data_IF_241397114263
#
_entry.id   IF_241397114263
#
_cell.length_a   1.000
_cell.length_b   1.000
_cell.length_c   1.000
_cell.angle_alpha   90.00
_cell.angle_beta   90.00
_cell.angle_gamma   90.00
#
_symmetry.space_group_name_H-M   'P 1'
#
loop_
_entity.id
_entity.type
_entity.pdbx_description
1 polymer ?
#
# COMPACT_ATOMS: atom_id res chain seq x y z
N UNK A 1 6.49 23.69 2.84
CA UNK A 1 7.53 22.45 2.52
C UNK A 1 6.85 21.08 1.63
N UNK A 2 6.78 20.98 0.60
CA UNK A 2 7.02 19.78 0.10
C UNK A 2 8.57 18.72 0.31
N UNK A 3 8.05 17.43 1.32
CA UNK A 3 9.17 16.89 1.13
C UNK A 3 9.20 15.99 0.04
N UNK A 4 10.14 16.51 -0.60
CA UNK A 4 10.18 15.38 -1.87
C UNK A 4 11.06 14.52 -1.44
N UNK A 5 10.43 12.59 -1.67
CA UNK A 5 10.72 11.39 -1.53
C UNK A 5 12.16 11.25 -2.49
N UNK A 6 12.83 11.43 -1.72
CA UNK A 6 14.49 10.98 -2.55
C UNK A 6 14.10 9.48 -2.79
N UNK A 7 14.19 9.12 -4.28
CA UNK A 7 14.18 7.56 -4.54
C UNK A 7 15.23 6.83 -3.97
N UNK A 8 16.08 7.09 -3.76
CA UNK A 8 17.68 6.56 -2.82
C UNK A 8 17.07 6.04 -2.00
N UNK A 9 16.27 6.33 -0.81
CA UNK A 9 15.93 6.32 0.62
C UNK A 9 14.81 5.19 0.61
N UNK A 10 14.09 5.07 -0.55
CA UNK A 10 13.08 4.04 -0.63
C UNK A 10 13.84 2.80 -1.21
N UNK A 11 14.49 2.68 -1.95
CA UNK A 11 15.61 1.67 -2.35
C UNK A 11 16.35 0.64 -0.96
N UNK A 12 16.64 1.72 -0.50
CA UNK A 12 17.44 1.01 0.77
C UNK A 12 16.23 0.18 1.52
N UNK A 13 14.97 0.93 1.46
CA UNK A 13 13.89 -0.13 2.31
C UNK A 13 13.25 -1.44 1.24
N UNK A 14 12.70 -1.19 0.43
CA UNK A 14 12.13 -1.82 -0.50
C UNK A 14 12.96 -3.14 -0.76
N UNK A 15 14.58 -3.33 -0.72
CA UNK A 15 15.41 -3.95 -0.67
C UNK A 15 15.55 -5.29 0.58
N UNK A 16 15.26 -4.50 2.03
CA UNK A 16 15.07 -5.43 2.99
C UNK A 16 13.90 -6.42 2.93
N UNK A 17 12.58 -5.97 2.58
CA UNK A 17 11.59 -6.71 2.04
C UNK A 17 11.47 -7.87 1.07
N UNK A 18 12.51 -7.49 0.04
CA UNK A 18 12.46 -8.39 -1.21
C UNK A 18 13.34 -10.00 -0.73
N UNK A 19 13.71 -9.85 0.38
CA UNK A 19 14.38 -11.18 0.70
C UNK A 19 13.78 -12.16 1.51
N UNK A 20 12.83 -11.07 1.96
CA UNK A 20 12.12 -12.14 2.79
C UNK A 20 10.57 -13.47 2.70
N UNK A 21 11.08 -13.36 0.97
CA UNK A 21 9.54 -14.46 0.33
C UNK A 21 9.86 -15.08 -0.34
N UNK A 22 11.37 -15.72 -0.78
CA UNK A 22 12.08 -16.86 -0.62
C UNK A 22 12.13 -18.73 -0.15
N UNK A 23 11.70 -18.21 0.69
CA UNK A 23 11.55 -19.71 1.86
C UNK A 23 10.84 -19.29 2.79
N UNK A 24 9.88 -20.74 1.97
CA UNK A 24 8.80 -20.33 2.68
C UNK A 24 9.21 -21.65 4.30
N UNK A 25 8.35 -21.05 5.12
CA UNK A 25 8.29 -22.22 6.02
C UNK A 25 9.45 -22.26 7.17
N UNK A 26 10.37 -21.46 7.69
CA UNK A 26 11.40 -22.38 9.04
C UNK A 26 12.54 -20.74 9.09
N UNK A 27 11.39 -19.13 9.64
CA UNK A 27 11.98 -18.84 10.35
C UNK A 27 11.37 -17.75 11.59
N UNK A 28 10.52 -18.71 12.24
CA UNK A 28 10.17 -18.11 13.47
C UNK A 28 11.18 -17.71 14.82
N UNK A 29 11.90 -16.61 14.58
CA UNK A 29 12.57 -16.05 15.14
C UNK A 29 13.85 -14.65 14.81
N UNK A 30 13.19 -13.80 13.63
CA UNK A 30 14.01 -12.98 13.56
C UNK A 30 12.71 -12.01 13.43
N UNK A 31 12.31 -11.25 14.44
CA UNK A 31 11.14 -9.91 14.87
C UNK A 31 10.90 -9.41 13.87
N UNK A 32 9.38 -9.83 13.36
CA UNK A 32 8.68 -8.43 12.54
C UNK A 32 9.27 -7.35 12.37
N UNK A 33 9.81 -6.10 12.16
CA UNK A 33 10.03 -4.98 12.42
C UNK A 33 8.47 -4.13 12.78
N UNK A 34 8.74 -4.04 14.25
CA UNK A 34 7.37 -3.62 15.04
C UNK A 34 6.35 -2.49 14.05
N UNK A 35 7.62 -1.61 13.15
CA UNK A 35 6.52 -0.68 12.04
C UNK A 35 6.19 -1.22 10.78
N UNK A 36 6.57 -2.13 10.42
CA UNK A 36 6.51 -2.70 9.16
C UNK A 36 5.85 -3.80 8.89
N UNK A 37 4.02 -3.95 8.22
CA UNK A 37 3.41 -5.19 8.45
C UNK A 37 3.26 -5.27 6.53
N UNK A 38 3.66 -6.63 6.27
CA UNK A 38 3.38 -7.36 4.85
C UNK A 38 2.30 -8.45 4.91
N UNK A 39 1.49 -8.21 3.41
CA UNK A 39 0.31 -9.55 3.79
C UNK A 39 -0.11 -9.78 1.91
N UNK A 40 -1.22 -10.79 1.91
CA UNK A 40 -1.68 -10.47 0.26
C UNK A 40 -2.56 -9.88 0.77
N UNK A 41 -3.00 -9.25 -0.67
CA UNK A 41 -4.12 -8.48 -0.77
C UNK A 41 -5.36 -9.53 0.08
N UNK A 42 -6.23 -8.95 0.57
CA UNK A 42 -7.46 -8.93 1.47
C UNK A 42 -7.00 -9.40 2.73
N UNK A 43 -5.69 -9.23 2.81
CA UNK A 43 -5.27 -9.75 4.71
C UNK A 43 -5.53 -8.23 5.48
N UNK A 44 -5.99 -8.46 6.87
CA UNK A 44 -6.25 -7.49 7.85
C UNK A 44 -4.51 -7.21 8.30
N UNK A 45 -3.83 -5.86 8.04
CA UNK A 45 -2.73 -5.70 8.87
C UNK A 45 -2.94 -4.65 10.05
N UNK A 46 -2.03 -4.91 11.03
CA UNK A 46 -2.20 -4.64 12.06
C UNK A 46 -1.08 -3.91 12.67
N UNK A 47 -1.21 -2.57 12.93
CA UNK A 47 -0.39 -1.55 13.17
C UNK A 47 -0.10 -0.56 14.29
N UNK A 48 -0.71 0.83 13.93
CA UNK A 48 -1.08 1.40 14.80
C UNK A 48 -2.85 1.29 14.58
N UNK A 49 -3.69 0.77 13.49
CA UNK A 49 -4.87 0.77 13.71
C UNK A 49 -4.90 -0.61 12.84
N UNK A 50 -6.25 -1.04 12.04
CA UNK A 50 -6.27 -2.09 11.32
C UNK A 50 -6.72 -1.39 10.24
N UNK A 51 -6.06 -2.48 9.14
CA UNK A 51 -6.23 -2.07 7.64
C UNK A 51 -5.96 -3.28 7.07
N UNK A 52 -7.33 -3.54 6.18
CA UNK A 52 -8.05 -4.61 5.16
C UNK A 52 -7.94 -4.38 3.81
N UNK A 53 -7.85 -4.91 3.17
CA UNK A 53 -7.44 -4.84 1.79
C UNK A 53 -8.88 -5.88 1.22
N UNK A 54 -9.73 -5.97 0.04
CA UNK A 54 -10.49 -6.48 -0.17
C UNK A 54 -10.25 -7.65 -1.18
N UNK A 55 -10.69 -9.40 -1.76
CA UNK A 55 -10.15 -10.07 -2.81
C UNK A 55 -11.34 -9.77 -3.56
N UNK A 56 -11.32 -10.15 -4.50
CA UNK A 56 -12.54 -10.91 -5.35
C UNK A 56 -13.46 -11.71 -5.17
N UNK A 57 -12.77 -12.79 -4.43
CA UNK A 57 -13.11 -14.03 -3.84
C UNK A 57 -14.11 -13.60 -2.59
N UNK A 58 -14.23 -12.18 -2.50
CA UNK A 58 -15.44 -11.66 -1.24
C UNK A 58 -16.61 -11.41 -2.01
N UNK A 59 -17.75 -12.47 -1.97
CA UNK A 59 -18.77 -11.91 -2.82
C UNK A 59 -19.22 -10.79 -2.60
N UNK A 60 -19.05 -10.29 -1.03
CA UNK A 60 -20.40 -9.69 -0.51
C UNK A 60 -19.19 -7.98 -1.19
N UNK A 61 -18.13 -8.17 -1.16
CA UNK A 61 -17.07 -6.61 -1.21
C UNK A 61 -16.20 -6.71 -2.49
N UNK A 62 -16.93 -7.94 -3.34
CA UNK A 62 -16.22 -7.82 -4.74
C UNK A 62 -15.91 -6.95 -5.37
N UNK A 63 -16.42 -5.65 -5.43
CA UNK A 63 -16.51 -4.31 -5.93
C UNK A 63 -15.70 -3.45 -5.50
N UNK A 64 -15.03 -3.76 -4.50
CA UNK A 64 -13.87 -2.84 -3.32
C UNK A 64 -12.64 -3.57 -4.02
N UNK A 65 -12.49 -4.81 -4.49
CA UNK A 65 -11.21 -5.83 -4.33
C UNK A 65 -10.40 -4.76 -5.55
N UNK A 66 -9.03 -5.02 -5.89
CA UNK A 66 -8.26 -4.48 -6.76
C UNK A 66 -8.57 -4.18 -7.75
N UNK A 67 -8.79 -3.65 -8.81
CA UNK A 67 -9.40 -3.58 -10.58
C UNK A 67 -8.35 -2.72 -11.11
N UNK A 68 -8.17 -2.91 -12.17
CA UNK A 68 -7.52 -2.20 -13.20
C UNK A 68 -8.55 -1.82 -14.60
N UNK A 69 -8.12 -0.70 -14.94
CA UNK A 69 -9.50 -0.28 -15.82
C UNK A 69 -8.68 0.43 -16.73
N UNK A 70 -8.13 -0.04 -17.92
CA UNK A 70 -7.31 0.20 -19.40
C UNK A 70 -8.22 1.56 -19.85
N UNK A 71 -6.94 2.45 -19.99
CA UNK A 71 -7.03 3.66 -20.70
C UNK A 71 -7.66 3.43 -22.30
N UNK A 72 -7.45 2.47 -22.66
CA UNK A 72 -8.66 1.85 -23.99
C UNK A 72 -8.08 0.80 -24.67
N UNK A 73 -9.12 0.25 -25.06
CA UNK A 73 -8.93 -1.43 -25.55
C UNK A 73 -7.47 -1.35 -25.71
N UNK A 74 -6.76 -2.49 -25.56
CA UNK A 74 -5.25 -3.43 -25.75
C UNK A 74 -4.36 -1.97 -25.18
N UNK A 75 -5.13 -1.06 -24.68
CA UNK A 75 -3.71 -0.03 -24.08
C UNK A 75 -3.48 -0.89 -22.45
N UNK A 76 -1.86 -1.15 -22.05
CA UNK A 76 -0.85 -1.27 -20.85
C UNK A 76 -1.24 -0.70 -19.83
N UNK A 77 -1.35 0.67 -20.30
CA UNK A 77 -1.43 1.83 -18.96
C UNK A 77 -3.31 1.92 -18.90
N UNK A 78 -3.48 2.30 -17.21
CA UNK A 78 -4.95 2.47 -16.96
C UNK A 78 -4.83 3.01 -15.65
N UNK A 79 -6.29 2.92 -14.80
CA UNK A 79 -6.05 3.47 -13.39
C UNK A 79 -6.14 1.98 -13.02
N UNK A 80 -5.81 1.94 -11.58
CA UNK A 80 -5.39 0.78 -10.45
C UNK A 80 -6.67 1.27 -9.51
N UNK A 81 -7.22 0.61 -8.62
CA UNK A 81 -7.89 1.34 -7.90
C UNK A 81 -8.19 0.05 -6.95
N UNK A 82 -8.06 0.63 -5.41
CA UNK A 82 -8.17 -0.45 -4.27
C UNK A 82 -8.76 0.12 -3.43
N UNK A 83 -9.95 -0.39 -2.60
CA UNK A 83 -10.35 -0.06 -1.18
C UNK A 83 -9.87 -0.39 -0.19
N UNK A 84 -8.76 0.24 0.38
CA UNK A 84 -8.55 -0.04 2.34
C UNK A 84 -9.99 0.51 3.47
N UNK A 85 -9.89 -0.77 4.16
CA UNK A 85 -10.90 -0.63 5.13
C UNK A 85 -10.14 -0.17 6.25
N UNK A 86 -9.58 0.79 7.25
CA UNK A 86 -9.23 1.65 8.02
C UNK A 86 -9.93 1.84 9.27
N UNK A 87 -9.50 1.44 10.62
CA UNK A 87 -10.03 1.59 12.03
C UNK A 87 -8.58 1.60 12.92
N UNK A 88 -8.72 3.34 13.21
CA UNK A 88 -7.61 3.76 14.25
C UNK A 88 -7.71 2.86 15.33
N UNK A 89 -6.31 2.52 16.23
CA UNK A 89 -6.60 1.93 16.93
C UNK A 89 -6.05 2.35 18.54
N UNK A 90 -5.05 3.58 18.06
CA UNK A 90 -4.73 4.54 19.24
C UNK A 90 -5.37 5.71 19.22
N UNK A 91 -5.14 6.34 20.56
CA UNK A 91 -6.01 7.40 20.94
C UNK A 91 -4.81 8.48 21.25
N UNK A 92 -3.47 8.39 20.82
CA UNK A 92 -2.47 9.04 20.76
C UNK A 92 -2.15 9.86 19.87
N UNK A 93 -2.14 9.15 18.58
CA UNK A 93 -1.90 10.05 17.17
C UNK A 93 -2.95 9.93 15.80
N UNK A 94 -3.65 10.38 15.67
CA UNK A 94 -4.18 10.30 14.19
C UNK A 94 -3.43 9.84 13.18
N UNK A 95 -4.39 8.81 12.32
CA UNK A 95 -3.84 8.83 10.89
C UNK A 95 -3.66 9.37 10.17
N UNK A 96 -2.91 9.63 9.01
CA UNK A 96 -3.58 10.63 7.34
C UNK A 96 -3.47 9.60 6.54
N UNK A 97 -4.81 9.55 6.04
CA UNK A 97 -5.33 9.44 4.62
C UNK A 97 -5.85 10.14 3.92
N UNK A 98 -4.03 10.28 3.43
CA UNK A 98 -4.00 11.34 2.09
C UNK A 98 -3.34 10.92 0.82
N UNK A 99 -3.64 10.67 -0.19
CA UNK A 99 -2.80 11.02 -1.34
C UNK A 99 -1.40 10.37 -1.07
N UNK A 100 -0.07 11.08 -0.50
CA UNK A 100 0.88 10.97 -0.22
C UNK A 100 1.04 9.66 0.82
N UNK A 101 0.35 9.48 1.35
CA UNK A 101 0.23 8.42 2.28
C UNK A 101 0.44 6.66 1.42
N UNK A 102 0.11 6.97 0.50
CA UNK A 102 -0.39 5.61 -0.68
C UNK A 102 1.13 5.97 -1.68
N UNK A 103 1.18 4.43 -1.80
CA UNK A 103 1.86 3.95 -3.44
C UNK A 103 1.91 2.24 -3.99
N UNK A 104 2.09 2.78 -5.31
CA UNK A 104 1.62 1.63 -6.44
C UNK A 104 2.93 1.08 -6.37
N UNK A 105 3.36 0.00 -6.18
CA UNK A 105 4.91 -0.41 -6.51
C UNK A 105 4.79 -1.53 -7.65
N UNK A 106 5.30 -1.24 -9.31
CA UNK A 106 4.82 -2.35 -10.17
C UNK A 106 6.01 -3.15 -10.28
N UNK A 107 6.56 -4.41 -10.43
CA UNK A 107 7.44 -5.54 -10.90
C UNK A 107 9.11 -5.13 -9.27
N UNK A 108 8.29 -4.97 -8.42
CA UNK A 108 9.48 -4.48 -6.96
C UNK A 108 10.64 -5.17 -7.69
N UNK A 109 12.00 -4.59 -7.53
CA UNK A 109 13.39 -5.31 -7.36
C UNK A 109 13.85 -5.53 -8.81
N UNK A 110 12.74 -4.98 -9.95
CA UNK A 110 13.25 -5.77 -11.46
C UNK A 110 13.78 -4.02 -11.92
N UNK A 111 14.83 -4.98 -13.18
CA UNK A 111 15.27 -3.43 -13.76
C UNK A 111 13.70 -2.78 -14.54
N UNK A 112 12.61 -3.09 -14.86
CA UNK A 112 11.40 -2.29 -14.88
C UNK A 112 10.33 -2.25 -13.70
N UNK A 113 11.08 -1.74 -12.59
CA UNK A 113 10.32 -1.01 -11.83
C UNK A 113 9.64 0.10 -11.99
N UNK A 114 8.47 0.47 -11.28
CA UNK A 114 7.58 1.46 -11.66
C UNK A 114 7.07 2.06 -10.42
N UNK A 115 7.36 2.94 -9.50
CA UNK A 115 6.52 3.50 -8.57
C UNK A 115 5.55 4.95 -8.98
N UNK A 116 4.76 4.65 -8.25
CA UNK A 116 3.26 5.75 -8.62
C UNK A 116 3.03 6.04 -7.24
N UNK A 117 3.45 7.57 -6.84
CA UNK A 117 3.40 7.98 -5.61
C UNK A 117 2.75 8.96 -5.65
N UNK A 118 2.16 10.05 -5.04
CA UNK A 118 1.27 11.08 -4.36
C UNK A 118 0.87 12.01 -6.06
N UNK A 119 1.60 12.08 -7.22
CA UNK A 119 1.22 12.56 -7.99
C UNK A 119 0.40 11.68 -9.25
N UNK A 120 0.30 10.85 -8.41
CA UNK A 120 -0.29 9.90 -9.71
C UNK A 120 -1.44 9.35 -9.15
N UNK A 121 -1.77 9.13 -7.64
CA UNK A 121 -2.60 8.67 -6.57
C UNK A 121 -3.64 9.84 -6.15
N UNK A 122 -4.89 9.45 -5.84
CA UNK A 122 -6.27 10.32 -5.79
C UNK A 122 -6.70 9.10 -4.43
N UNK A 123 -7.19 9.75 -3.61
CA UNK A 123 -8.12 9.56 -2.45
C UNK A 123 -9.15 9.74 -2.25
N UNK A 124 -10.52 8.93 -2.50
CA UNK A 124 -11.96 9.61 -2.11
C UNK A 124 -11.83 10.00 -1.12
N UNK A 125 -12.44 11.61 -0.19
CA UNK A 125 -12.54 11.88 1.20
C UNK A 125 -11.48 11.56 1.69
N UNK A 126 -10.44 11.91 1.12
CA UNK A 126 -9.28 12.34 2.02
C UNK A 126 -9.79 12.56 3.47
N UNK A 127 -8.68 11.87 4.74
CA UNK A 127 -8.39 12.30 5.99
C UNK A 127 -7.43 12.56 6.76
N UNK A 128 -6.57 13.97 6.73
CA UNK A 128 -5.68 14.40 7.33
C UNK A 128 -5.80 13.68 9.06
N UNK A 129 -6.49 13.70 9.20
CA UNK A 129 -6.61 13.64 11.39
C UNK A 129 -7.35 12.34 11.55
N UNK A 130 -7.72 11.03 10.82
CA UNK A 130 -8.59 9.49 11.36
C UNK A 130 -7.67 9.37 12.41
N UNK A 131 -8.97 9.44 13.28
CA UNK A 131 -8.93 9.12 14.90
C UNK A 131 -9.70 7.53 14.80
N UNK A 132 -9.37 7.47 16.33
CA UNK A 132 -10.68 6.30 17.00
C UNK A 132 -12.31 6.79 17.11
N UNK A 133 -11.94 7.88 17.10
CA UNK A 133 -13.32 8.41 16.97
C UNK A 133 -14.51 8.06 15.89
N UNK A 134 -14.03 8.27 14.29
CA UNK A 134 -14.23 8.18 13.30
C UNK A 134 -14.92 6.69 12.92
N UNK A 135 -14.67 5.76 14.13
CA UNK A 135 -14.88 4.35 13.69
C UNK A 135 -13.92 3.76 12.71
N UNK A 136 -14.43 3.10 11.92
CA UNK A 136 -14.14 1.68 10.71
C UNK A 136 -14.64 2.57 9.37
N UNK A 137 -13.87 2.39 8.78
CA UNK A 137 -13.98 3.75 7.21
C UNK A 137 -13.62 2.70 6.06
N UNK A 138 -14.37 2.51 4.82
CA UNK A 138 -13.47 2.24 3.70
C UNK A 138 -13.03 3.70 2.73
N UNK A 139 -11.65 3.75 2.38
CA UNK A 139 -11.15 4.86 1.76
C UNK A 139 -10.91 3.94 0.55
N UNK A 140 -11.79 4.46 -0.93
CA UNK A 140 -11.17 3.94 -2.24
C UNK A 140 -10.06 4.81 -2.96
N UNK A 141 -8.82 4.19 -2.91
CA UNK A 141 -7.49 4.76 -3.20
C UNK A 141 -7.68 4.62 -5.14
N UNK A 142 -7.34 5.25 -5.86
CA UNK A 142 -6.94 5.13 -7.32
C UNK A 142 -5.72 6.00 -7.35
N UNK A 143 -5.21 5.00 -8.30
CA UNK A 143 -3.35 5.41 -8.86
C UNK A 143 -3.67 5.44 -10.64
N UNK A 144 -3.50 6.24 -11.28
CA UNK A 144 -3.86 6.86 -12.38
C UNK A 144 -2.16 6.62 -12.69
N UNK A 145 -2.59 6.38 -14.51
CA UNK A 145 -1.56 6.01 -15.96
C UNK A 145 -0.50 5.20 -15.23
N UNK A 146 -0.77 4.13 -14.49
CA UNK A 146 -0.35 2.81 -14.18
C UNK A 146 -0.08 1.91 -15.38
N UNK A 147 1.06 1.44 -15.93
CA UNK A 147 1.09 1.05 -16.80
C UNK A 147 1.37 -0.93 -15.80
N UNK A 148 0.64 -1.61 -16.72
CA UNK A 148 0.06 -3.06 -15.56
C UNK A 148 0.12 -4.13 -17.12
N UNK A 149 0.74 -5.40 -17.03
CA UNK A 149 0.50 -6.04 -17.56
C UNK A 149 -0.03 -7.31 -16.71
N UNK A 150 -0.37 -8.32 -17.26
CA UNK A 150 -0.64 -10.05 -16.90
C UNK A 150 0.49 -10.48 -16.32
N UNK A 151 0.82 -11.35 -14.81
CA UNK A 151 1.79 -11.50 -14.20
C UNK A 151 2.49 -10.47 -13.44
N UNK A 152 2.38 -9.05 -13.83
CA UNK A 152 3.33 -8.40 -12.90
C UNK A 152 3.11 -8.63 -11.59
N UNK A 153 3.65 -8.51 -10.82
CA UNK A 153 3.85 -7.92 -8.96
C UNK A 153 3.73 -6.87 -8.71
N UNK A 154 2.92 -6.44 -8.02
CA UNK A 154 2.18 -5.36 -7.59
C UNK A 154 2.21 -5.39 -6.11
N UNK A 155 3.09 -4.50 -5.42
CA UNK A 155 3.06 -3.89 -3.70
C UNK A 155 2.09 -2.54 -3.62
N UNK A 156 1.04 -3.08 -3.10
CA UNK A 156 0.22 -2.02 -2.61
C UNK A 156 0.41 -1.09 -1.01
N UNK A 157 1.23 -0.01 -0.86
CA UNK A 157 1.72 0.46 0.20
C UNK A 157 0.90 1.37 1.04
N UNK A 158 0.59 1.46 2.00
CA UNK A 158 0.20 2.53 3.01
C UNK A 158 0.97 3.22 4.07
N UNK A 159 1.50 4.25 4.21
CA UNK A 159 2.29 4.82 5.11
C UNK A 159 2.08 5.64 6.16
N UNK A 160 0.54 5.00 7.56
CA UNK A 160 -0.66 5.45 8.26
C UNK A 160 0.35 7.05 8.78
N UNK A 161 1.61 6.87 9.18
CA UNK A 161 2.33 8.13 10.01
C UNK A 161 3.84 8.00 9.41
N UNK A 162 4.49 9.24 9.10
CA UNK A 162 5.41 9.89 9.19
C UNK A 162 6.06 9.68 10.85
N UNK A 163 6.62 9.18 11.89
CA UNK A 163 7.30 9.64 12.86
C UNK A 163 8.13 10.37 12.88
N UNK A 164 8.43 11.60 13.38
CA UNK A 164 9.99 12.08 13.12
C UNK A 164 10.42 11.84 14.83
N UNK A 165 11.64 11.14 15.13
CA UNK A 165 12.16 10.09 16.37
C UNK A 165 12.90 11.97 16.76
N UNK A 166 12.18 11.90 18.26
CA UNK A 166 12.71 13.18 18.50
C UNK A 166 14.11 13.25 19.07
N UNK A 167 15.19 13.47 18.88
CA UNK A 167 16.79 13.16 19.25
C UNK A 167 17.71 13.17 18.31
N UNK A 168 17.71 12.49 17.50
CA UNK A 168 18.44 12.26 16.01
C UNK A 168 17.55 11.41 14.74
N UNK A 169 17.72 12.87 13.78
CA UNK A 169 18.05 12.23 12.34
C UNK A 169 17.14 10.97 11.85
N UNK A 170 16.35 10.01 12.69
CA UNK A 170 16.06 8.65 12.17
C UNK A 170 14.41 9.25 11.83
N UNK A 171 14.06 8.74 11.02
CA UNK A 171 12.47 9.17 11.16
C UNK A 171 11.84 7.02 10.66
N UNK A 172 11.14 6.52 11.49
CA UNK A 172 10.54 5.60 11.78
C UNK A 172 9.71 5.72 11.00
N UNK A 173 9.67 5.07 9.53
CA UNK A 173 8.71 4.79 8.60
C UNK A 173 7.86 4.03 9.30
N UNK A 174 6.17 4.12 9.63
CA UNK A 174 5.13 2.60 9.50
C UNK A 174 4.64 2.25 7.86
N UNK A 175 4.54 1.28 7.88
CA UNK A 175 3.90 0.74 6.61
C UNK A 175 3.19 -0.28 6.48
N UNK A 176 2.39 -0.23 5.82
CA UNK A 176 1.70 -1.87 5.15
C UNK A 176 1.68 -1.76 3.78
N UNK A 177 1.97 -3.13 3.37
CA UNK A 177 2.21 -3.36 2.28
C UNK A 177 1.21 -4.78 1.69
N UNK A 178 0.40 -4.83 0.96
CA UNK A 178 -0.17 -5.65 0.17
C UNK A 178 0.52 -6.16 -0.93
N UNK A 179 0.61 -7.48 -0.67
CA UNK A 179 1.02 -8.08 -2.63
C UNK A 179 0.22 -8.67 -3.21
N UNK A 180 0.42 -7.98 -4.41
CA UNK A 180 -0.73 -9.43 -5.49
C UNK A 180 0.37 -9.93 -6.69
N UNK A 181 -0.15 -10.20 -7.46
CA UNK A 181 -0.47 -10.49 -8.87
C UNK A 181 -1.34 -10.52 -9.98
N UNK A 182 -1.18 -9.46 -11.05
CA UNK A 182 -2.06 -8.92 -12.06
C UNK A 182 -2.40 -10.22 -12.76
N UNK A 183 -3.85 -10.24 -12.48
CA UNK A 183 -4.30 -11.22 -13.64
C UNK A 183 -4.74 -10.53 -14.68
N UNK A 184 -4.98 -11.17 -16.00
CA UNK A 184 -5.54 -10.36 -17.38
C UNK A 184 -7.34 -11.04 -16.49
N UNK A 185 -8.05 -9.84 -16.44
CA UNK A 185 -9.64 -9.70 -16.55
C UNK A 185 -10.19 -10.80 -17.84
N UNK A 186 -10.97 -12.19 -17.20
CA UNK A 186 -11.50 -12.83 -18.49
C UNK A 186 -12.55 -12.10 -18.36
N UNK A 187 -12.53 -11.06 -19.69
CA UNK A 187 -13.56 -10.66 -20.10
C UNK A 187 -14.42 -12.00 -20.93
#
# INVERSE_FOLDING_TARGET
MSLEFNRRSFLKYSAAAAVAVAGSSLLVGCGEDEYQKTGKIGSTLKLMGTFKTYKSTDTANAGKAPAFAPNGSGSDTGTFTCTVNIKCTTKKVPLAVTADKFLLNVNPGKNEENYYGSTYVTVEKEDPKFTVDDGERDFTIKVKNVKLAAGDKVEFIYFPRIQASSGNSGYTRAFCTWKMTATKDSS
#
